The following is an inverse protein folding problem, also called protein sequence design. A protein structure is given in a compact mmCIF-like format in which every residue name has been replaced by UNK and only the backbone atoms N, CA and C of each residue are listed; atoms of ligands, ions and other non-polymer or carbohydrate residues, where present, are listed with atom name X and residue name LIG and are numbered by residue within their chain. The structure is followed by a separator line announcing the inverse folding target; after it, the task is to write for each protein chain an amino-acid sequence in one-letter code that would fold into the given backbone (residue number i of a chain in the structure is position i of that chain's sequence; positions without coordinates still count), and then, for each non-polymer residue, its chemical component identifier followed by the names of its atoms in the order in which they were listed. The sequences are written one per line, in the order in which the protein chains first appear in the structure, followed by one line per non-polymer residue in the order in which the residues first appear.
data_IF_579769052651
#
_entry.id   IF_579769052651
#
_cell.length_a   1.000
_cell.length_b   1.000
_cell.length_c   1.000
_cell.angle_alpha   90.00
_cell.angle_beta   90.00
_cell.angle_gamma   90.00
#
_symmetry.space_group_name_H-M   'P 1'
#
loop_
_entity.id
_entity.type
_entity.pdbx_description
1 polymer ?
#
# COMPACT_ATOMS: atom_id res chain seq x y z
N UNK A 1 -15.31 29.89 -18.91
CA UNK A 1 -14.11 30.68 -18.12
C UNK A 1 -13.23 31.17 -18.59
N UNK A 2 -13.83 32.36 -19.32
CA UNK A 2 -12.74 33.32 -20.04
C UNK A 2 -11.87 34.04 -18.61
N UNK A 3 -10.67 33.82 -19.17
CA UNK A 3 -9.79 35.13 -18.28
C UNK A 3 -8.53 35.34 -19.28
N UNK A 4 -8.86 36.62 -19.92
CA UNK A 4 -8.12 37.42 -20.68
C UNK A 4 -6.67 37.88 -20.44
N UNK A 5 -5.70 38.25 -21.54
CA UNK A 5 -4.98 39.38 -22.35
C UNK A 5 -4.44 40.13 -21.06
N UNK A 6 -3.14 39.84 -20.51
CA UNK A 6 -1.98 41.58 -20.99
C UNK A 6 -1.51 41.26 -21.02
N UNK A 7 -0.90 41.74 -22.73
CA UNK A 7 0.16 42.74 -23.57
C UNK A 7 0.74 43.84 -23.17
N UNK A 8 1.82 44.09 -22.88
CA UNK A 8 1.86 45.57 -22.53
C UNK A 8 3.51 45.96 -23.51
N UNK A 9 3.19 46.78 -24.34
CA UNK A 9 4.12 47.20 -25.33
C UNK A 9 4.54 48.90 -25.01
N UNK A 10 5.74 49.49 -25.92
CA UNK A 10 6.45 50.50 -25.81
C UNK A 10 6.50 51.51 -24.72
N UNK A 11 7.68 51.85 -24.82
CA UNK A 11 8.06 53.48 -24.00
C UNK A 11 9.44 53.70 -24.24
N UNK A 12 9.78 54.23 -25.55
CA UNK A 12 10.87 55.34 -25.53
C UNK A 12 11.13 56.40 -24.36
N UNK A 13 12.77 56.95 -24.41
CA UNK A 13 13.49 57.17 -25.35
C UNK A 13 14.51 58.31 -24.31
N UNK A 14 15.89 59.06 -25.29
CA UNK A 14 17.05 59.20 -24.69
C UNK A 14 17.88 60.13 -23.62
N UNK A 15 17.86 60.25 -22.97
CA UNK A 15 18.84 61.77 -22.52
C UNK A 15 20.50 61.40 -22.74
N UNK A 16 20.93 62.10 -23.71
CA UNK A 16 22.43 62.87 -23.85
C UNK A 16 22.65 63.37 -22.24
N UNK A 17 23.85 62.96 -21.37
CA UNK A 17 24.37 63.90 -20.73
C UNK A 17 26.00 63.89 -20.95
N UNK A 18 26.22 65.09 -21.49
CA UNK A 18 27.72 65.68 -21.52
C UNK A 18 28.75 65.39 -20.75
N UNK A 19 29.94 64.61 -21.77
CA UNK A 19 31.16 64.65 -21.34
C UNK A 19 31.71 65.28 -20.01
N UNK A 20 32.66 64.42 -19.43
CA UNK A 20 33.85 65.39 -18.72
C UNK A 20 35.01 64.28 -18.69
N UNK A 21 35.91 64.52 -19.74
CA UNK A 21 37.06 63.72 -19.93
C UNK A 21 38.12 64.21 -18.89
N UNK A 22 37.92 63.19 -17.63
CA UNK A 22 39.09 63.46 -16.74
C UNK A 22 40.52 62.31 -17.16
N UNK A 23 41.46 62.94 -17.97
CA UNK A 23 42.73 62.60 -18.27
C UNK A 23 43.13 61.46 -16.60
N UNK A 24 44.26 60.98 -17.14
CA UNK A 24 45.64 60.09 -16.10
C UNK A 24 44.86 58.82 -15.26
N UNK A 25 44.82 58.04 -15.89
CA UNK A 25 44.79 56.76 -15.10
C UNK A 25 45.47 55.71 -16.20
N UNK A 26 46.22 55.92 -17.42
CA UNK A 26 46.62 54.68 -18.19
C UNK A 26 47.68 53.76 -17.43
N UNK A 27 47.96 52.96 -16.32
CA UNK A 27 49.03 52.43 -15.85
C UNK A 27 48.03 51.05 -15.37
N UNK A 28 48.19 49.90 -15.69
CA UNK A 28 47.78 48.76 -14.90
C UNK A 28 46.14 48.50 -15.31
N UNK A 29 45.84 48.70 -16.89
CA UNK A 29 44.78 47.95 -17.24
C UNK A 29 45.25 46.55 -17.33
N UNK A 30 46.46 45.96 -17.88
CA UNK A 30 46.64 44.86 -18.24
C UNK A 30 46.53 43.86 -17.12
N UNK A 31 46.52 44.36 -15.38
CA UNK A 31 46.20 43.49 -14.56
C UNK A 31 44.82 42.93 -14.39
N UNK A 32 43.96 44.15 -14.86
CA UNK A 32 42.85 43.53 -14.22
C UNK A 32 41.93 42.25 -15.06
N UNK A 33 42.63 42.91 -16.94
CA UNK A 33 41.65 41.88 -17.51
C UNK A 33 42.28 40.20 -17.27
N UNK A 34 43.53 39.93 -17.22
CA UNK A 34 44.25 38.61 -16.57
C UNK A 34 43.74 37.97 -15.69
N UNK A 35 42.84 39.08 -14.51
CA UNK A 35 42.71 38.71 -13.47
C UNK A 35 41.21 38.50 -13.51
N UNK A 36 40.06 38.56 -14.42
CA UNK A 36 39.01 38.90 -14.47
C UNK A 36 38.77 37.22 -15.64
N UNK A 37 40.20 36.98 -16.53
CA UNK A 37 40.12 35.85 -17.66
C UNK A 37 40.43 34.86 -16.64
N UNK A 38 40.67 34.81 -15.60
CA UNK A 38 41.21 33.70 -14.72
C UNK A 38 40.04 33.41 -13.67
N UNK A 39 39.36 34.62 -13.27
CA UNK A 39 37.86 33.99 -12.48
C UNK A 39 36.91 33.49 -13.66
N UNK A 40 36.67 34.50 -14.78
CA UNK A 40 35.86 33.43 -16.04
C UNK A 40 36.68 31.92 -16.40
N UNK A 41 37.62 31.45 -16.27
CA UNK A 41 37.96 30.13 -16.26
C UNK A 41 37.74 29.59 -15.17
N UNK A 42 38.28 29.96 -13.97
CA UNK A 42 37.52 29.11 -12.65
C UNK A 42 35.82 29.02 -13.02
N UNK A 43 35.29 29.95 -12.98
CA UNK A 43 33.74 30.02 -12.91
C UNK A 43 33.38 28.75 -13.93
N UNK A 44 34.04 28.72 -14.96
CA UNK A 44 33.40 27.81 -16.23
C UNK A 44 34.19 26.25 -16.06
N UNK A 45 34.76 25.91 -15.13
CA UNK A 45 35.36 24.39 -14.73
C UNK A 45 34.54 24.42 -13.78
N UNK A 46 33.95 25.30 -12.90
CA UNK A 46 33.37 24.55 -11.55
C UNK A 46 31.97 24.18 -12.12
N UNK A 47 31.38 24.86 -12.81
CA UNK A 47 30.24 24.94 -13.41
C UNK A 47 30.14 23.43 -13.88
N UNK A 48 31.18 23.47 -15.12
CA UNK A 48 31.25 22.11 -15.70
C UNK A 48 31.27 20.99 -15.19
N UNK A 49 32.11 21.20 -13.94
CA UNK A 49 32.19 20.15 -12.21
C UNK A 49 30.61 20.17 -11.89
N UNK A 50 30.17 20.96 -11.56
CA UNK A 50 28.40 21.00 -10.94
C UNK A 50 28.02 19.87 -11.70
N UNK A 51 28.12 20.30 -12.85
CA UNK A 51 27.32 19.78 -14.20
C UNK A 51 27.26 18.41 -14.11
N UNK A 52 28.73 17.94 -14.06
CA UNK A 52 29.37 16.47 -14.41
C UNK A 52 28.78 15.51 -12.74
N UNK A 53 28.98 16.40 -12.24
CA UNK A 53 28.17 15.41 -10.41
C UNK A 53 26.97 15.50 -10.97
N UNK A 54 26.09 16.33 -11.17
CA UNK A 54 24.66 16.03 -11.06
C UNK A 54 23.95 15.07 -12.32
N UNK A 55 24.70 15.30 -13.21
CA UNK A 55 24.70 14.49 -14.52
C UNK A 55 25.17 12.57 -13.47
N UNK A 56 26.31 12.99 -13.46
CA UNK A 56 26.71 11.36 -12.66
C UNK A 56 25.49 11.05 -11.78
N UNK A 57 25.12 11.58 -10.93
CA UNK A 57 23.80 11.41 -9.15
C UNK A 57 22.73 11.07 -10.69
N UNK A 58 22.48 11.57 -11.47
CA UNK A 58 20.77 11.13 -11.77
C UNK A 58 21.48 9.80 -12.59
N UNK A 59 22.59 9.62 -12.85
CA UNK A 59 22.57 8.25 -13.91
C UNK A 59 23.14 6.86 -12.84
N UNK A 60 23.27 7.41 -11.75
CA UNK A 60 23.47 6.45 -10.47
C UNK A 60 21.65 6.30 -9.54
N UNK A 61 21.53 6.99 -9.95
CA UNK A 61 19.91 7.22 -9.32
C UNK A 61 19.04 6.33 -9.87
N UNK A 62 19.03 6.46 -11.51
CA UNK A 62 18.59 5.89 -12.64
C UNK A 62 18.68 4.12 -12.13
N UNK A 63 20.37 3.84 -12.26
CA UNK A 63 20.94 2.74 -12.31
C UNK A 63 21.04 1.76 -10.58
N UNK A 64 20.83 2.84 -10.03
CA UNK A 64 20.30 2.36 -8.66
C UNK A 64 18.86 2.03 -7.93
N UNK A 65 18.14 2.59 -8.86
CA UNK A 65 16.48 2.46 -9.06
C UNK A 65 16.06 1.34 -9.62
N UNK A 66 16.13 0.16 -8.25
CA UNK A 66 16.13 -1.20 -8.55
C UNK A 66 14.89 -1.56 -9.18
N UNK A 67 14.52 -2.71 -9.46
CA UNK A 67 13.61 -3.26 -10.27
C UNK A 67 12.54 -2.63 -9.59
N UNK A 68 11.17 -2.59 -10.60
CA UNK A 68 9.66 -2.11 -10.53
C UNK A 68 8.98 -2.74 -8.93
N UNK A 69 9.12 -4.21 -9.43
CA UNK A 69 8.96 -5.20 -7.95
C UNK A 69 9.43 -4.86 -7.20
N UNK A 70 10.95 -4.28 -6.47
CA UNK A 70 11.73 -4.06 -5.50
C UNK A 70 11.03 -2.40 -5.07
N UNK A 71 11.02 -1.30 -6.11
CA UNK A 71 10.71 -0.39 -5.63
C UNK A 71 8.80 -0.80 -5.19
N UNK A 72 7.77 -1.36 -5.58
CA UNK A 72 6.22 -1.75 -4.94
C UNK A 72 6.07 -2.44 -3.78
N UNK A 73 7.01 -2.97 -3.65
CA UNK A 73 7.98 -4.52 -2.66
C UNK A 73 8.12 -3.22 -1.37
N UNK A 74 9.22 -2.48 -1.63
CA UNK A 74 9.33 -1.56 -0.73
C UNK A 74 7.97 -0.60 -0.35
N UNK A 75 7.16 0.16 -1.12
CA UNK A 75 6.13 1.54 -1.39
C UNK A 75 5.38 0.43 -0.32
N UNK A 76 4.67 -0.68 -0.40
CA UNK A 76 3.56 -1.30 0.23
C UNK A 76 3.87 -2.66 0.77
N UNK A 77 4.91 -2.41 2.07
CA UNK A 77 5.58 -3.42 3.22
C UNK A 77 3.74 -4.73 3.97
N UNK A 78 4.52 -5.79 4.03
CA UNK A 78 3.15 -6.47 4.47
C UNK A 78 2.35 -6.65 3.36
N UNK A 79 1.69 -6.23 2.46
CA UNK A 79 1.01 -6.98 1.23
C UNK A 79 1.24 -8.16 0.58
N UNK A 80 2.43 -8.52 0.07
CA UNK A 80 3.18 -9.48 -0.52
C UNK A 80 3.43 -10.33 0.52
N UNK A 81 3.41 -11.76 0.19
CA UNK A 81 3.85 -12.60 0.80
C UNK A 81 4.35 -13.88 0.03
N UNK A 82 5.38 -14.66 -0.06
CA UNK A 82 5.98 -15.78 -0.43
C UNK A 82 4.81 -17.24 -0.04
N UNK A 83 4.58 -17.84 -0.72
CA UNK A 83 4.03 -19.20 -0.41
C UNK A 83 4.20 -19.68 0.77
N UNK A 84 5.94 -20.08 0.63
CA UNK A 84 5.98 -20.55 1.94
C UNK A 84 5.92 -19.71 3.27
N UNK A 85 6.29 -18.73 3.11
CA UNK A 85 5.54 -17.35 4.41
C UNK A 85 4.18 -17.66 4.44
N UNK A 86 3.14 -17.46 3.72
CA UNK A 86 1.85 -18.21 3.79
C UNK A 86 1.44 -19.12 4.71
N UNK A 87 2.23 -20.57 4.24
CA UNK A 87 2.25 -21.63 4.67
C UNK A 87 1.94 -21.93 6.15
N UNK A 88 3.75 -21.06 6.57
CA UNK A 88 4.21 -20.72 7.90
C UNK A 88 2.97 -19.92 9.06
N UNK A 89 2.56 -19.34 8.41
CA UNK A 89 1.62 -18.43 8.88
C UNK A 89 0.33 -18.93 8.91
N UNK A 90 -0.38 -20.01 8.36
CA UNK A 90 -1.65 -20.93 8.55
C UNK A 90 -1.20 -22.21 9.12
N UNK A 91 -0.18 -22.60 9.04
CA UNK A 91 0.47 -23.66 10.20
C UNK A 91 0.28 -23.11 11.12
N UNK A 92 1.08 -22.08 11.90
CA UNK A 92 0.71 -21.26 13.27
C UNK A 92 -0.56 -20.91 13.77
N UNK A 93 -1.26 -20.25 12.87
CA UNK A 93 -2.73 -20.37 13.37
C UNK A 93 -3.38 -21.47 13.48
N UNK A 94 -3.36 -22.64 12.48
CA UNK A 94 -3.90 -23.99 12.99
C UNK A 94 -3.69 -24.29 14.76
N UNK A 95 -2.09 -23.75 14.82
CA UNK A 95 -1.58 -24.51 15.77
C UNK A 95 -2.12 -23.54 17.69
N UNK A 96 -2.33 -22.14 16.92
CA UNK A 96 -3.30 -21.48 17.81
C UNK A 96 -4.44 -21.50 18.18
N UNK A 97 -5.25 -21.92 17.20
CA UNK A 97 -6.37 -22.11 17.44
C UNK A 97 -6.68 -23.67 18.02
N UNK A 98 -6.06 -24.14 18.15
CA UNK A 98 -6.35 -25.71 19.10
C UNK A 98 -6.51 -25.95 20.20
N UNK A 99 -5.63 -24.63 21.24
CA UNK A 99 -5.21 -24.73 22.76
C UNK A 99 -5.64 -23.97 23.82
N UNK A 100 -7.02 -23.33 23.53
CA UNK A 100 -7.79 -22.61 24.78
C UNK A 100 -9.05 -22.67 24.79
N UNK A 101 -9.33 -23.29 25.53
CA UNK A 101 -10.87 -23.41 26.49
C UNK A 101 -10.45 -22.21 27.04
N UNK A 102 -11.36 -21.12 26.30
CA UNK A 102 -12.29 -19.78 27.13
C UNK A 102 -12.68 -19.91 28.52
N UNK A 103 -11.91 -19.95 29.42
CA UNK A 103 -12.13 -19.46 30.82
C UNK A 103 -12.97 -18.80 30.86
N UNK A 104 -14.33 -19.27 31.28
CA UNK A 104 -15.34 -18.40 31.77
C UNK A 104 -15.17 -17.28 33.23
N UNK A 105 -14.60 -16.26 33.10
CA UNK A 105 -14.35 -15.19 34.46
C UNK A 105 -13.78 -14.36 34.33
N UNK A 106 -13.26 -13.77 32.73
CA UNK A 106 -12.82 -12.65 32.50
C UNK A 106 -13.87 -11.37 32.33
N UNK A 107 -14.24 -10.54 33.20
CA UNK A 107 -14.84 -9.54 33.01
C UNK A 107 -14.01 -8.10 32.07
N UNK A 108 -14.00 -8.45 30.48
CA UNK A 108 -13.65 -7.25 29.69
C UNK A 108 -13.73 -5.82 29.83
N UNK A 109 -13.62 -5.00 30.54
CA UNK A 109 -13.74 -3.87 30.36
C UNK A 109 -12.55 -3.06 29.30
N UNK A 110 -13.23 -2.75 28.21
CA UNK A 110 -12.54 -1.78 27.12
C UNK A 110 -11.09 -2.22 26.23
N UNK A 111 -11.61 -2.47 24.62
CA UNK A 111 -11.04 -2.04 23.56
C UNK A 111 -11.18 -3.17 22.72
N UNK A 112 -12.23 -2.55 21.82
CA UNK A 112 -12.80 -3.67 20.66
C UNK A 112 -11.93 -4.23 19.60
N UNK A 113 -11.28 -5.03 20.16
CA UNK A 113 -11.11 -5.84 19.25
C UNK A 113 -12.40 -6.90 18.86
N UNK A 114 -13.08 -6.60 17.94
CA UNK A 114 -14.57 -7.71 17.84
C UNK A 114 -13.66 -9.25 17.20
N UNK A 115 -12.99 -9.97 17.58
CA UNK A 115 -12.38 -10.99 17.51
C UNK A 115 -14.06 -12.06 17.87
N UNK A 116 -14.65 -12.97 16.88
CA UNK A 116 -15.71 -13.43 16.86
C UNK A 116 -16.02 -14.15 18.35
N UNK A 117 -16.49 -13.46 19.23
CA UNK A 117 -16.95 -13.93 20.50
C UNK A 117 -18.11 -14.52 20.76
N UNK A 118 -17.93 -16.01 21.08
CA UNK A 118 -19.21 -16.79 21.29
C UNK A 118 -19.90 -16.58 22.66
N UNK A 119 -21.18 -15.77 22.40
CA UNK A 119 -21.91 -15.80 23.34
C UNK A 119 -23.17 -16.89 23.31
N UNK A 120 -22.62 -18.63 23.13
CA UNK A 120 -23.70 -19.39 23.30
C UNK A 120 -23.84 -19.76 24.74
N UNK A 121 -25.11 -19.22 25.65
CA UNK A 121 -26.15 -18.98 26.79
C UNK A 121 -25.93 -20.49 26.29
N UNK A 122 -25.31 -21.62 27.57
CA UNK A 122 -25.79 -23.23 26.40
C UNK A 122 -26.97 -23.70 27.41
N UNK A 123 -27.43 -23.91 26.27
CA UNK A 123 -28.76 -25.14 26.64
C UNK A 123 -27.86 -26.65 27.02
N UNK A 124 -28.21 -26.79 28.11
CA UNK A 124 -27.72 -27.70 29.05
C UNK A 124 -28.14 -29.09 28.49
N UNK A 125 -27.86 -29.79 27.64
CA UNK A 125 -28.07 -30.97 27.31
C UNK A 125 -26.54 -31.97 27.84
N UNK A 126 -27.20 -32.87 29.02
CA UNK A 126 -25.74 -34.10 28.85
C UNK A 126 -25.44 -35.40 28.17
N UNK A 127 -24.41 -34.51 27.19
CA UNK A 127 -24.30 -35.63 26.25
C UNK A 127 -22.64 -35.51 26.67
N UNK A 128 -22.27 -36.76 27.25
CA UNK A 128 -21.20 -37.14 27.33
C UNK A 128 -21.28 -38.01 26.32
N UNK A 129 -20.37 -37.40 25.21
CA UNK A 129 -20.42 -38.00 23.52
C UNK A 129 -18.90 -37.51 22.83
N UNK A 130 -18.04 -38.36 22.60
CA UNK A 130 -17.01 -38.28 21.83
C UNK A 130 -16.45 -37.05 21.49
N UNK A 131 -15.37 -36.92 22.07
CA UNK A 131 -14.55 -35.34 21.43
C UNK A 131 -14.31 -35.55 20.00
N UNK A 132 -14.97 -35.25 19.46
CA UNK A 132 -14.70 -35.83 17.91
C UNK A 132 -13.58 -34.53 17.76
N UNK A 133 -12.17 -35.00 17.36
CA UNK A 133 -11.06 -34.10 16.56
C UNK A 133 -12.17 -33.28 15.83
N UNK A 134 -12.26 -32.34 15.54
CA UNK A 134 -12.75 -31.40 14.58
C UNK A 134 -11.48 -30.87 14.02
N UNK A 135 -11.81 -30.25 12.36
CA UNK A 135 -10.54 -30.23 11.63
C UNK A 135 -10.10 -29.00 12.30
N UNK A 136 -8.45 -28.43 12.05
CA UNK A 136 -8.18 -27.37 12.23
C UNK A 136 -8.58 -26.63 11.66
N UNK A 137 -9.67 -25.11 12.32
CA UNK A 137 -9.60 -24.07 11.27
C UNK A 137 -11.41 -23.80 11.07
N UNK A 138 -12.05 -24.92 11.66
CA UNK A 138 -13.56 -24.42 11.93
C UNK A 138 -14.16 -23.97 13.06
N UNK A 139 -14.60 -22.89 13.14
CA UNK A 139 -15.23 -22.32 13.90
C UNK A 139 -16.65 -22.38 13.85
N UNK A 140 -17.76 -22.63 15.56
CA UNK A 140 -18.83 -22.75 15.27
C UNK A 140 -19.55 -21.15 15.85
N UNK A 141 -20.57 -21.30 15.51
CA UNK A 141 -21.06 -20.03 16.17
C UNK A 141 -22.95 -20.47 15.97
N UNK A 142 -23.39 -21.13 16.86
CA UNK A 142 -24.40 -21.80 17.28
C UNK A 142 -24.84 -22.70 15.88
N UNK A 143 -25.78 -22.48 14.82
CA UNK A 143 -25.86 -23.44 14.01
C UNK A 143 -25.06 -23.49 12.74
N UNK A 144 -24.37 -22.62 12.44
CA UNK A 144 -23.19 -22.10 11.80
C UNK A 144 -21.78 -22.75 11.97
N UNK A 145 -20.96 -23.07 10.99
CA UNK A 145 -20.05 -23.29 10.68
C UNK A 145 -18.88 -22.67 9.87
N UNK A 146 -18.13 -21.83 10.47
CA UNK A 146 -17.10 -21.04 9.44
C UNK A 146 -15.84 -21.79 9.04
N UNK A 147 -15.34 -22.06 8.08
CA UNK A 147 -14.17 -23.21 7.45
C UNK A 147 -12.95 -22.26 7.14
N UNK A 148 -12.25 -21.35 7.58
CA UNK A 148 -10.76 -20.36 6.97
C UNK A 148 -9.96 -21.06 6.24
N UNK A 149 -10.30 -20.06 5.02
CA UNK A 149 -9.06 -20.54 4.07
C UNK A 149 -8.31 -19.32 3.70
N UNK A 150 -6.99 -19.47 2.99
CA UNK A 150 -6.43 -18.26 1.97
C UNK A 150 -6.75 -17.90 0.78
N UNK A 151 -6.99 -16.77 0.11
CA UNK A 151 -7.40 -16.81 -1.41
C UNK A 151 -6.24 -15.88 -1.80
N UNK A 152 -6.00 -16.01 -3.04
CA UNK A 152 -5.40 -15.16 -3.41
C UNK A 152 -5.58 -15.24 -4.88
N UNK A 153 -6.69 -14.11 -5.46
CA UNK A 153 -6.93 -14.11 -6.80
C UNK A 153 -6.45 -13.37 -7.34
N UNK A 154 -6.37 -13.43 -8.85
CA UNK A 154 -5.81 -12.50 -9.40
C UNK A 154 -7.04 -10.99 -10.12
N UNK A 155 -7.89 -11.19 -9.69
CA UNK A 155 -8.95 -10.12 -9.86
C UNK A 155 -10.35 -10.05 -8.86
N UNK A 156 -10.76 -8.66 -7.89
CA UNK A 156 -11.52 -8.80 -7.20
C UNK A 156 -12.43 -7.76 -7.61
N UNK A 157 -13.55 -7.92 -7.14
CA UNK A 157 -14.62 -6.51 -7.34
C UNK A 157 -14.52 -5.56 -6.32
N UNK A 158 -14.14 -4.58 -6.21
CA UNK A 158 -13.64 -3.57 -4.74
C UNK A 158 -15.55 -3.44 -4.55
N UNK A 159 -15.10 -2.21 -2.89
CA UNK A 159 -16.49 -2.21 -2.84
C UNK A 159 -17.05 -1.78 -3.00
N UNK A 160 -17.14 -1.25 -4.00
CA UNK A 160 -17.37 0.44 -5.16
C UNK A 160 -18.24 -0.74 -6.02
N UNK A 161 -18.12 -1.96 -6.65
CA UNK A 161 -18.63 -2.53 -7.47
C UNK A 161 -18.11 -2.83 -8.84
N UNK A 162 -16.43 -2.19 -8.82
CA UNK A 162 -15.36 -2.33 -9.81
C UNK A 162 -14.47 -3.21 -10.14
N UNK A 163 -14.28 -4.08 -11.03
CA UNK A 163 -13.26 -5.09 -11.10
C UNK A 163 -12.01 -4.53 -11.08
N UNK A 164 -11.02 -5.03 -10.27
CA UNK A 164 -9.91 -4.51 -10.17
C UNK A 164 -8.73 -5.63 -10.12
N UNK A 165 -7.67 -5.50 -10.82
CA UNK A 165 -6.57 -6.67 -11.30
C UNK A 165 -5.58 -6.05 -9.58
N UNK A 166 -5.13 -7.64 -8.80
CA UNK A 166 -4.35 -7.47 -7.81
C UNK A 166 -2.93 -7.25 -8.41
N UNK A 167 -2.03 -6.68 -7.91
CA UNK A 167 -0.60 -6.68 -8.08
C UNK A 167 -0.15 -7.75 -7.31
N UNK A 168 0.33 -9.01 -8.39
CA UNK A 168 0.75 -10.00 -7.97
C UNK A 168 2.16 -10.02 -8.60
N UNK A 169 3.45 -10.66 -8.23
CA UNK A 169 4.40 -11.37 -8.47
C UNK A 169 4.77 -12.87 -8.90
N UNK A 170 5.78 -13.44 -9.84
CA UNK A 170 6.31 -15.10 -9.97
C UNK A 170 6.26 -15.65 -8.64
N UNK A 171 7.10 -14.84 -7.52
CA UNK A 171 7.21 -15.55 -6.49
C UNK A 171 6.44 -15.06 -5.00
N UNK A 172 5.46 -14.06 -5.03
CA UNK A 172 5.12 -12.96 -4.16
C UNK A 172 4.18 -12.54 -4.32
N UNK A 173 3.05 -13.09 -3.72
CA UNK A 173 1.12 -12.89 -4.24
C UNK A 173 0.61 -12.13 -2.86
N UNK A 174 -0.61 -11.57 -2.96
CA UNK A 174 -1.27 -11.08 -1.94
C UNK A 174 -2.57 -12.07 -1.61
N UNK A 175 -2.52 -12.41 -0.26
CA UNK A 175 -3.45 -13.42 0.66
C UNK A 175 -4.31 -12.94 1.07
N UNK A 176 -5.55 -12.95 1.22
CA UNK A 176 -6.79 -12.81 1.70
C UNK A 176 -7.32 -13.96 2.83
N UNK A 177 -7.39 -14.04 4.10
CA UNK A 177 -7.83 -14.78 4.97
C UNK A 177 -9.47 -14.66 4.89
N UNK A 178 -10.23 -15.57 4.22
CA UNK A 178 -11.80 -15.47 4.03
C UNK A 178 -12.20 -16.93 5.09
N UNK A 179 -13.40 -16.98 5.08
CA UNK A 179 -14.16 -17.97 5.53
C UNK A 179 -15.11 -18.39 4.90
N UNK A 180 -15.64 -19.82 4.38
CA UNK A 180 -16.83 -20.58 3.82
C UNK A 180 -17.65 -20.77 5.23
N UNK A 181 -18.97 -20.30 4.47
CA UNK A 181 -19.94 -20.34 5.93
C UNK A 181 -20.92 -21.82 5.56
N UNK A 182 -20.68 -22.52 6.14
CA UNK A 182 -21.91 -23.65 6.27
C UNK A 182 -22.49 -24.01 7.41
N UNK A 183 -23.63 -24.72 7.33
CA UNK A 183 -25.11 -25.22 8.10
C UNK A 183 -25.12 -26.20 8.84
N UNK A 184 -25.28 -26.79 9.67
CA UNK A 184 -25.50 -28.02 10.47
C UNK A 184 -26.65 -28.79 10.05
N UNK A 185 -27.30 -29.57 9.55
CA UNK A 185 -28.45 -30.06 9.12
C UNK A 185 -29.81 -30.26 9.88
N UNK A 186 -29.07 -30.72 11.08
CA UNK A 186 -29.88 -31.21 12.04
C UNK A 186 -30.36 -29.92 13.27
N UNK A 187 -30.25 -28.54 12.93
CA UNK A 187 -29.95 -27.58 13.53
C UNK A 187 -31.05 -26.51 13.10
N UNK A 188 -32.24 -26.59 14.27
CA UNK A 188 -33.28 -25.88 13.99
C UNK A 188 -33.26 -24.28 14.86
N UNK A 189 -33.52 -23.10 14.33
CA UNK A 189 -33.58 -21.85 15.11
C UNK A 189 -32.74 -20.98 14.62
N UNK A 190 -32.14 -20.84 13.89
CA UNK A 190 -31.11 -19.26 13.11
C UNK A 190 -30.85 -19.95 11.33
N UNK A 191 -31.00 -18.90 10.54
CA UNK A 191 -30.39 -19.05 9.86
C UNK A 191 -28.58 -19.07 9.32
N UNK A 192 -28.37 -19.33 8.69
CA UNK A 192 -26.29 -19.09 8.08
C UNK A 192 -26.54 -18.10 7.51
N UNK A 193 -25.78 -16.96 7.47
CA UNK A 193 -25.29 -15.82 7.37
C UNK A 193 -23.96 -15.44 7.30
N UNK A 194 -23.32 -15.38 6.01
CA UNK A 194 -22.08 -14.93 5.54
C UNK A 194 -21.59 -13.53 6.12
N UNK A 195 -21.18 -13.08 6.74
CA UNK A 195 -20.49 -11.68 7.95
C UNK A 195 -19.54 -11.46 6.28
N UNK A 196 -19.42 -10.05 6.32
CA UNK A 196 -18.39 -9.65 5.20
C UNK A 196 -17.35 -8.60 5.99
N UNK A 197 -15.83 -8.79 6.06
CA UNK A 197 -15.10 -8.11 6.33
C UNK A 197 -14.87 -6.81 4.87
N UNK A 198 -13.94 -5.84 5.60
CA UNK A 198 -13.41 -4.83 4.72
C UNK A 198 -11.69 -5.36 4.90
N UNK A 199 -10.96 -5.67 3.53
CA UNK A 199 -9.69 -5.51 3.54
C UNK A 199 -8.63 -5.01 2.40
N UNK A 200 -8.04 -4.20 2.85
CA UNK A 200 -7.05 -3.52 1.47
C UNK A 200 -6.10 -4.20 0.54
N UNK A 201 -5.85 -3.85 -0.37
CA UNK A 201 -5.19 -4.83 -1.55
C UNK A 201 -4.67 -3.67 -2.07
N UNK A 202 -3.08 -3.84 -2.58
CA UNK A 202 -2.24 -3.36 -3.78
C UNK A 202 -3.17 -3.70 -5.06
N UNK A 203 -3.55 -2.67 -6.06
CA UNK A 203 -4.28 -3.48 -7.37
C UNK A 203 -3.66 -2.47 -8.71
N UNK A 204 -3.41 -2.57 -9.39
CA UNK A 204 -3.30 -1.89 -10.92
C UNK A 204 -4.38 -0.98 -11.02
N UNK A 205 -3.82 0.65 -11.31
CA UNK A 205 -5.06 1.22 -11.37
C UNK A 205 -5.66 1.13 -12.83
N UNK A 206 -6.97 1.61 -13.11
CA UNK A 206 -7.45 1.74 -14.58
C UNK A 206 -7.11 1.82 -15.95
N UNK A 207 -6.80 0.91 -16.56
CA UNK A 207 -6.73 0.97 -17.94
C UNK A 207 -5.12 0.91 -18.28
N UNK A 208 -4.12 0.60 -16.85
CA UNK A 208 -2.74 -0.18 -16.78
C UNK A 208 -3.37 -1.31 -17.28
N UNK A 209 -2.12 -1.90 -18.01
CA UNK A 209 -2.41 -3.72 -18.70
C UNK A 209 -0.45 -4.05 -18.14
N UNK A 210 0.65 -3.09 -18.20
CA UNK A 210 1.87 -3.51 -17.92
C UNK A 210 1.97 -2.28 -17.30
N UNK A 211 2.46 -2.63 -15.66
CA UNK A 211 2.90 -0.81 -14.60
C UNK A 211 4.35 -0.93 -14.93
N UNK A 212 4.74 -0.08 -15.35
CA UNK A 212 5.79 0.80 -16.02
C UNK A 212 6.93 1.23 -14.74
N UNK A 213 5.61 2.31 -13.70
CA UNK A 213 6.40 2.75 -12.58
C UNK A 213 5.15 2.20 -11.27
N UNK A 214 5.89 3.10 -10.32
CA UNK A 214 5.24 2.56 -8.71
C UNK A 214 3.82 3.23 -8.81
N UNK A 215 3.08 4.52 -9.51
CA UNK A 215 2.58 5.36 -9.79
C UNK A 215 0.91 4.44 -10.26
N UNK A 216 1.68 3.66 -11.15
CA UNK A 216 0.14 2.57 -11.78
C UNK A 216 -0.40 1.75 -10.55
N UNK A 217 0.20 1.81 -9.25
CA UNK A 217 -0.35 1.10 -7.92
C UNK A 217 -0.74 1.78 -7.31
N UNK A 218 -2.03 1.26 -6.62
CA UNK A 218 -3.07 1.97 -5.91
C UNK A 218 -3.57 0.93 -4.22
N UNK A 219 -4.17 1.58 -3.14
CA UNK A 219 -4.57 0.65 -2.51
C UNK A 219 -6.21 0.87 -2.61
N UNK A 220 -6.33 -0.45 -3.12
CA UNK A 220 -8.13 -0.26 -2.61
C UNK A 220 -9.04 -1.18 -1.79
N UNK A 221 -10.45 -1.14 -1.07
CA UNK A 221 -10.72 -2.01 -0.42
C UNK A 221 -11.75 -2.99 -1.36
N UNK A 222 -11.92 -4.19 -0.40
CA UNK A 222 -12.55 -5.31 -1.14
C UNK A 222 -13.18 -5.97 0.38
N UNK A 223 -14.47 -6.17 -0.40
CA UNK A 223 -15.02 -7.47 0.61
C UNK A 223 -14.91 -8.94 0.10
N UNK A 224 -14.55 -9.10 1.81
CA UNK A 224 -13.85 -10.50 1.91
C UNK A 224 -14.73 -11.46 3.25
N UNK A 225 -14.93 -12.49 2.53
CA UNK A 225 -16.45 -12.96 3.20
C UNK A 225 -15.45 -13.93 4.45
N UNK A 226 -16.22 -13.06 5.69
CA UNK A 226 -15.89 -13.15 6.96
C UNK A 226 -16.27 -14.55 7.91
N UNK A 227 -16.60 -14.32 8.73
CA UNK A 227 -17.67 -15.12 9.91
C UNK A 227 -18.88 -15.56 9.32
N UNK A 228 -19.35 -16.94 9.76
CA UNK A 228 -21.04 -17.27 9.69
C UNK A 228 -21.38 -16.35 11.27
N UNK A 229 -22.64 -15.99 10.74
CA UNK A 229 -23.43 -15.45 11.40
C UNK A 229 -24.57 -16.20 11.85
N UNK A 230 -25.11 -16.80 12.90
CA UNK A 230 -26.44 -17.16 13.19
C UNK A 230 -27.67 -16.59 13.21
N UNK A 231 -28.55 -15.83 12.63
CA UNK A 231 -29.54 -15.07 12.81
C UNK A 231 -30.84 -15.53 13.18
N UNK A 232 -31.43 -14.93 14.27
CA UNK A 232 -32.50 -16.13 14.42
C UNK A 232 -33.84 -15.51 13.31
N UNK A 233 -34.95 -16.71 12.62
CA UNK A 233 -35.33 -16.37 12.15
C UNK A 233 -36.74 -16.02 12.32
#
# INVERSE_FOLDING_TARGET
MEEDTERNPDGNTPKHRRTQNSPSAQTNKHCTTRLLLGMTLFFSLTTVGIVVVLLWRELIYHHSAGTLKEKVLKKFPGYFRTQDVQETIVTSLINLDISEPIHVNQTFNGVRYQSCSINCAAYTQNSRRKKETHAPGSIFHGCCVSNTYFASPDTKVNIFGSSKTLAHYADKRQYFQAKNCSYIKSCTGCTCVQDRSVQTAVVLKAGVTSPDDIEDFEIDFFFIDGCCTCRNT
#
